data_IF_927608307238
#
_entry.id   IF_927608307238
#
_cell.length_a   1.000
_cell.length_b   1.000
_cell.length_c   1.000
_cell.angle_alpha   90.00
_cell.angle_beta   90.00
_cell.angle_gamma   90.00
#
_symmetry.space_group_name_H-M   'P 1'
#
loop_
_entity.id
_entity.type
_entity.pdbx_description
1 polymer ?
#
# COMPACT_ATOMS: atom_id res chain seq x y z
N UNK A 1 -31.34 -7.90 -24.91
CA UNK A 1 -29.17 -8.02 -25.22
C UNK A 1 -28.42 -6.77 -24.96
N UNK A 2 -28.81 -5.72 -24.76
CA UNK A 2 -28.29 -4.71 -24.15
C UNK A 2 -27.82 -4.70 -22.51
N UNK A 3 -29.30 -4.78 -21.93
CA UNK A 3 -28.56 -4.78 -20.18
C UNK A 3 -28.03 -5.58 -20.01
N UNK A 4 -27.51 -6.74 -20.09
CA UNK A 4 -26.47 -7.72 -19.88
C UNK A 4 -25.19 -6.69 -19.79
N UNK A 5 -24.71 -6.11 -21.42
CA UNK A 5 -23.19 -5.82 -21.50
C UNK A 5 -23.00 -3.97 -20.68
N UNK A 6 -24.40 -3.59 -20.35
CA UNK A 6 -24.06 -2.52 -19.22
C UNK A 6 -23.52 -3.08 -17.55
N UNK A 7 -24.58 -4.21 -17.21
CA UNK A 7 -24.11 -4.75 -16.17
C UNK A 7 -22.59 -5.32 -15.70
N UNK A 8 -22.46 -5.53 -17.22
CA UNK A 8 -20.95 -6.75 -16.89
C UNK A 8 -20.18 -5.32 -17.04
N UNK A 9 -19.90 -4.19 -17.26
CA UNK A 9 -19.48 -2.87 -17.62
C UNK A 9 -19.17 -2.49 -16.00
N UNK A 10 -20.36 -2.45 -15.44
CA UNK A 10 -20.39 -1.90 -14.15
C UNK A 10 -19.63 -2.51 -13.12
N UNK A 11 -20.12 -4.07 -13.00
CA UNK A 11 -19.05 -5.15 -12.24
C UNK A 11 -17.65 -4.99 -12.59
N UNK A 12 -17.04 -4.56 -13.82
CA UNK A 12 -16.21 -4.61 -14.31
C UNK A 12 -14.98 -3.46 -13.91
N UNK A 13 -15.81 -2.13 -13.54
CA UNK A 13 -15.30 -1.11 -13.05
C UNK A 13 -15.54 -0.98 -11.46
N UNK A 14 -16.44 -1.51 -10.80
CA UNK A 14 -16.72 -2.14 -9.32
C UNK A 14 -15.29 -2.62 -9.08
N UNK A 15 -14.80 -3.65 -9.73
CA UNK A 15 -13.29 -4.41 -9.45
C UNK A 15 -12.67 -4.10 -9.30
N UNK A 16 -12.23 -2.76 -10.08
CA UNK A 16 -10.93 -1.39 -10.77
C UNK A 16 -10.34 -0.86 -9.30
N UNK A 17 -11.80 -0.74 -8.40
CA UNK A 17 -11.99 0.37 -7.76
C UNK A 17 -11.81 -0.22 -6.37
N UNK A 18 -11.68 -1.55 -5.67
CA UNK A 18 -10.96 -2.16 -4.60
C UNK A 18 -10.02 -2.14 -4.29
N UNK A 19 -9.04 -1.90 -5.16
CA UNK A 19 -7.70 -1.68 -4.63
C UNK A 19 -7.35 -0.64 -3.76
N UNK A 20 -7.78 0.16 -2.69
CA UNK A 20 -7.28 1.40 -2.52
C UNK A 20 -6.17 0.98 -1.13
N UNK A 21 -4.89 1.81 -1.36
CA UNK A 21 -3.93 2.13 -0.44
C UNK A 21 -4.79 2.75 0.88
N UNK A 22 -4.49 2.28 2.37
CA UNK A 22 -4.81 3.56 3.03
C UNK A 22 -4.12 5.19 2.95
N UNK A 23 -5.05 6.07 2.81
CA UNK A 23 -5.36 7.81 2.53
C UNK A 23 -3.90 8.22 3.23
N UNK A 24 -3.77 7.78 4.72
CA UNK A 24 -2.47 8.07 5.15
C UNK A 24 -0.93 7.77 4.89
N UNK A 25 -0.94 6.53 3.82
CA UNK A 25 0.36 6.89 3.15
C UNK A 25 0.34 7.59 2.17
N UNK A 26 1.98 8.45 2.35
CA UNK A 26 2.11 9.75 1.79
C UNK A 26 2.34 9.13 0.13
N UNK A 27 2.02 10.28 -0.34
CA UNK A 27 2.64 9.86 -1.79
C UNK A 27 4.42 10.12 -2.30
N UNK A 28 4.77 10.31 -3.19
CA UNK A 28 5.70 9.65 -3.59
C UNK A 28 6.55 11.14 -3.33
N UNK A 29 5.68 12.21 -3.52
CA UNK A 29 6.10 14.10 -3.74
C UNK A 29 6.31 14.12 -1.89
N UNK A 30 5.11 13.42 -1.30
CA UNK A 30 5.02 13.68 -0.07
C UNK A 30 6.23 13.01 1.00
N UNK A 31 7.10 11.94 0.36
CA UNK A 31 7.75 11.30 0.83
C UNK A 31 9.14 11.73 1.21
N UNK A 32 9.78 11.63 3.05
CA UNK A 32 10.50 12.64 3.43
C UNK A 32 10.12 14.28 4.35
N UNK A 33 9.19 14.59 3.74
CA UNK A 33 8.23 16.02 4.17
C UNK A 33 7.59 16.00 5.40
N UNK A 34 7.43 14.39 5.63
CA UNK A 34 6.73 13.99 6.78
C UNK A 34 7.07 13.24 7.85
N UNK A 35 7.06 13.56 9.57
CA UNK A 35 7.75 12.63 9.94
C UNK A 35 6.59 11.62 10.66
N UNK A 36 6.66 10.74 9.52
CA UNK A 36 5.56 10.09 9.66
C UNK A 36 6.46 8.47 9.66
N UNK A 37 6.51 7.39 10.41
CA UNK A 37 6.59 5.76 9.68
C UNK A 37 5.58 5.80 8.88
N UNK A 38 6.38 4.36 7.86
CA UNK A 38 5.92 3.87 6.91
C UNK A 38 4.78 2.66 7.35
N UNK A 39 3.82 2.53 6.53
CA UNK A 39 2.55 1.80 6.67
C UNK A 39 2.84 0.53 6.76
N UNK A 40 2.84 -0.29 7.66
CA UNK A 40 3.32 -1.85 8.04
C UNK A 40 1.74 -3.21 8.29
N UNK A 41 1.60 -3.93 7.46
CA UNK A 41 1.04 -5.13 7.66
C UNK A 41 2.03 -6.49 7.79
N UNK A 42 1.54 -6.70 9.31
CA UNK A 42 2.01 -8.16 9.75
C UNK A 42 1.54 -8.83 9.71
N UNK A 43 1.77 -10.08 9.30
CA UNK A 43 0.92 -11.27 9.73
C UNK A 43 1.54 -12.59 10.63
N UNK A 44 0.86 -12.74 11.81
CA UNK A 44 1.11 -13.26 12.91
C UNK A 44 1.64 -14.68 12.45
N UNK A 45 2.73 -15.29 13.37
CA UNK A 45 2.99 -16.39 13.02
C UNK A 45 1.70 -17.27 13.58
N UNK A 46 0.74 -18.29 13.31
CA UNK A 46 -0.19 -19.39 13.98
C UNK A 46 -1.77 -18.69 14.04
N UNK A 47 -1.73 -17.63 13.03
CA UNK A 47 -3.04 -16.77 13.24
C UNK A 47 -3.36 -16.54 12.05
N UNK A 48 -4.40 -16.79 11.51
CA UNK A 48 -4.62 -15.99 10.03
C UNK A 48 -4.89 -14.17 10.22
N UNK A 49 -4.71 -13.79 11.78
CA UNK A 49 -5.04 -12.20 11.54
C UNK A 49 -3.61 -11.81 11.18
N UNK A 50 -3.97 -10.76 10.29
CA UNK A 50 -3.24 -9.66 10.15
C UNK A 50 -2.95 -8.47 10.74
N UNK A 51 -1.97 -7.68 11.01
CA UNK A 51 -2.12 -6.43 12.26
C UNK A 51 -1.28 -5.50 11.48
N UNK A 52 -1.99 -4.15 11.03
CA UNK A 52 -1.83 -3.25 10.48
C UNK A 52 -1.92 -1.61 11.22
N UNK A 53 -0.99 -1.02 10.31
CA UNK A 53 -0.83 0.27 11.27
C UNK A 53 0.78 1.08 10.25
N UNK A 54 0.62 2.33 11.44
CA UNK A 54 2.20 3.31 10.96
C UNK A 54 2.70 2.34 12.06
N UNK A 55 4.19 1.94 11.50
CA UNK A 55 5.64 1.53 12.30
C UNK A 55 5.39 2.75 13.06
N UNK A 56 6.20 2.81 14.06
CA UNK A 56 6.87 3.50 15.08
C UNK A 56 8.20 3.72 15.72
N UNK A 57 8.27 2.05 15.70
CA UNK A 57 9.96 1.86 16.22
C UNK A 57 10.29 0.31 15.99
N UNK A 58 11.40 -0.10 15.47
CA UNK A 58 11.61 -1.31 15.34
C UNK A 58 13.01 -1.40 16.55
N UNK A 59 13.02 -1.76 17.70
CA UNK A 59 13.46 -2.48 19.10
C UNK A 59 14.30 -3.68 18.49
N UNK A 60 14.57 -3.94 19.68
CA UNK A 60 15.68 -4.70 19.47
C UNK A 60 15.36 -6.24 19.52
N UNK A 61 13.96 -6.32 19.92
CA UNK A 61 12.93 -7.66 20.13
C UNK A 61 12.13 -7.45 19.94
N UNK A 62 11.72 -6.05 19.68
CA UNK A 62 9.81 -6.10 19.19
C UNK A 62 10.03 -5.26 18.42
N UNK A 63 8.26 -5.10 17.64
CA UNK A 63 7.66 -3.75 16.72
C UNK A 63 6.70 -3.38 17.39
N UNK A 64 7.01 -2.12 17.32
CA UNK A 64 5.86 -0.94 18.14
C UNK A 64 5.23 -0.25 16.70
N UNK A 65 3.55 -0.41 16.70
CA UNK A 65 2.50 -0.03 15.41
C UNK A 65 1.70 0.75 16.10
N UNK A 66 1.11 1.62 15.79
CA UNK A 66 0.24 2.53 15.87
C UNK A 66 -0.78 1.93 14.92
N UNK A 67 -2.23 1.26 15.30
CA UNK A 67 -3.09 1.18 14.39
C UNK A 67 -3.73 2.03 13.92
N UNK A 68 -4.79 1.93 12.90
CA UNK A 68 -6.13 2.94 12.29
C UNK A 68 -6.68 3.77 13.43
N UNK A 69 -7.05 2.78 14.96
CA UNK A 69 -7.68 2.91 16.01
C UNK A 69 -6.89 3.66 16.48
N UNK A 70 -5.93 4.47 16.24
CA UNK A 70 -4.78 4.83 17.35
C UNK A 70 -4.51 4.40 18.88
N UNK A 71 -4.19 2.83 19.03
CA UNK A 71 -4.24 2.02 19.91
C UNK A 71 -2.83 1.42 19.27
N UNK A 72 -1.95 1.53 20.28
CA UNK A 72 -0.37 1.14 20.35
C UNK A 72 -0.29 -0.10 20.38
N UNK A 73 0.73 -1.37 19.64
CA UNK A 73 0.45 -2.99 19.87
C UNK A 73 1.98 -3.21 19.71
N UNK A 74 2.52 -3.15 20.92
CA UNK A 74 3.74 -4.21 20.61
C UNK A 74 4.37 -5.48 20.18
N UNK A 75 4.52 -5.77 19.65
CA UNK A 75 4.73 -7.53 18.92
C UNK A 75 6.33 -8.04 19.14
N UNK A 76 6.67 -9.02 19.68
CA UNK A 76 7.41 -9.55 19.61
C UNK A 76 7.91 -10.11 18.37
N UNK A 77 9.24 -9.85 17.76
CA UNK A 77 9.27 -10.04 16.04
C UNK A 77 9.52 -11.76 16.13
N UNK A 78 9.89 -12.26 17.06
CA UNK A 78 9.81 -14.16 17.10
C UNK A 78 8.32 -14.17 16.97
N UNK A 79 6.90 -13.41 17.10
CA UNK A 79 5.47 -14.02 16.76
C UNK A 79 5.11 -13.34 15.19
N UNK A 80 5.98 -12.83 14.15
CA UNK A 80 5.88 -11.76 13.60
C UNK A 80 6.42 -13.05 11.98
N UNK A 81 5.51 -13.83 11.33
CA UNK A 81 5.94 -14.47 9.67
C UNK A 81 6.61 -13.94 8.83
N UNK A 82 5.37 -13.08 8.49
CA UNK A 82 5.89 -12.20 7.19
C UNK A 82 5.72 -10.26 7.52
N UNK A 83 6.10 -9.43 7.17
CA UNK A 83 5.97 -8.01 7.00
C UNK A 83 6.06 -7.56 5.48
N UNK A 84 4.76 -6.90 5.26
CA UNK A 84 5.25 -6.02 4.06
C UNK A 84 4.44 -4.14 4.63
N UNK A 85 5.86 -3.70 4.36
CA UNK A 85 6.00 -2.41 4.79
C UNK A 85 6.00 -1.85 3.59
N UNK A 86 4.92 -0.35 3.82
CA UNK A 86 4.21 0.65 2.57
C UNK A 86 4.87 1.66 2.66
N UNK A 87 5.98 2.53 2.27
CA UNK A 87 6.37 3.78 2.42
C UNK A 87 6.07 4.99 1.75
N UNK A 88 5.56 4.55 0.48
CA UNK A 88 4.51 5.26 0.19
C UNK A 88 3.37 4.77 -0.82
N UNK A 89 2.40 5.84 -1.32
CA UNK A 89 1.39 5.58 -1.74
C UNK A 89 1.74 5.50 -3.78
N UNK A 90 1.83 4.60 -4.37
CA UNK A 90 1.41 4.64 -5.82
C UNK A 90 0.75 5.44 -6.46
N UNK A 91 0.52 6.74 -6.52
CA UNK A 91 -0.17 7.08 -7.22
C UNK A 91 -1.21 6.64 -8.26
N UNK A 92 -2.20 6.28 -7.83
CA UNK A 92 -3.53 5.54 -8.22
C UNK A 92 -3.73 5.98 -9.34
N UNK A 93 -3.43 6.84 -10.13
CA UNK A 93 -3.97 7.10 -11.49
C UNK A 93 -3.92 6.50 -12.68
N UNK A 94 -3.02 5.24 -12.22
CA UNK A 94 -2.77 4.30 -13.52
C UNK A 94 -3.98 3.42 -14.07
N UNK A 95 -4.23 3.29 -13.26
CA UNK A 95 -5.48 2.22 -13.41
C UNK A 95 -6.87 3.17 -14.31
N UNK A 96 -7.09 4.69 -14.57
CA UNK A 96 -7.41 5.67 -15.00
C UNK A 96 -6.64 5.50 -16.33
N UNK A 97 -5.61 5.51 -16.82
CA UNK A 97 -4.87 4.90 -17.78
C UNK A 97 -5.08 4.01 -18.92
N UNK A 98 -5.62 2.83 -17.93
CA UNK A 98 -5.75 1.78 -18.63
C UNK A 98 -7.12 1.75 -19.29
N UNK A 99 -8.27 2.49 -18.98
CA UNK A 99 -9.58 2.80 -19.44
C UNK A 99 -9.25 3.76 -20.65
N UNK A 100 -8.57 4.99 -20.56
CA UNK A 100 -8.47 5.55 -21.41
C UNK A 100 -7.40 5.15 -22.93
N UNK A 101 -6.72 4.26 -22.41
CA UNK A 101 -5.65 4.22 -23.92
C UNK A 101 -6.46 2.06 -24.39
N UNK A 102 -7.34 2.29 -23.70
CA UNK A 102 -8.39 1.29 -24.39
C UNK A 102 -9.38 1.46 -25.03
N UNK A 103 -9.47 2.71 -24.44
CA UNK A 103 -10.92 3.56 -25.52
C UNK A 103 -10.56 4.61 -26.72
N UNK A 104 -8.97 4.96 -26.36
CA UNK A 104 -8.55 5.53 -27.55
C UNK A 104 -8.42 4.09 -28.59
N UNK A 105 -8.07 3.19 -28.46
CA UNK A 105 -7.58 1.56 -28.82
C UNK A 105 -8.93 1.71 -30.03
N UNK A 106 -10.31 2.06 -29.96
CA UNK A 106 -11.44 1.47 -30.38
C UNK A 106 -11.30 2.38 -31.87
N UNK A 107 -10.69 3.67 -31.81
CA UNK A 107 -10.74 4.55 -33.04
C UNK A 107 -9.40 4.20 -34.22
N UNK A 108 -9.24 2.89 -33.76
CA UNK A 108 -8.14 2.32 -34.56
C UNK A 108 -8.77 1.48 -35.83
N UNK A 109 -10.18 1.45 -35.45
CA UNK A 109 -11.24 0.08 -36.82
C UNK A 109 -10.88 -1.40 -36.89
N UNK A 110 -10.02 -1.97 -38.30
CA UNK A 110 -9.94 -3.12 -38.28
C UNK A 110 -9.18 -3.91 -36.78
N UNK A 111 -8.18 -2.81 -37.06
CA UNK A 111 -6.63 -2.97 -36.29
C UNK A 111 -7.47 -3.10 -34.56
N UNK A 112 -8.30 -2.91 -34.07
CA UNK A 112 -8.98 -3.07 -32.61
C UNK A 112 -8.27 -4.64 -32.18
N UNK A 113 -8.56 -5.51 -33.05
CA UNK A 113 -8.98 -6.97 -32.05
C UNK A 113 -6.85 -7.16 -31.76
N UNK A 114 -6.05 -6.28 -32.57
CA UNK A 114 -4.50 -6.53 -31.82
C UNK A 114 -4.45 -5.33 -30.64
N UNK A 115 -4.88 -3.90 -31.26
CA UNK A 115 -4.07 -2.77 -30.16
C UNK A 115 -5.33 -2.97 -29.04
N UNK A 116 -5.99 -3.86 -28.70
CA UNK A 116 -6.99 -3.25 -27.36
C UNK A 116 -6.13 -4.37 -26.33
N UNK A 117 -5.78 -6.08 -26.86
CA UNK A 117 -5.27 -6.82 -26.22
C UNK A 117 -4.11 -6.12 -25.90
N UNK A 118 -3.58 -6.00 -26.59
CA UNK A 118 -1.88 -5.28 -26.59
C UNK A 118 -1.81 -3.97 -25.46
N UNK A 119 -2.69 -3.50 -25.86
CA UNK A 119 -2.75 -2.14 -24.61
C UNK A 119 -3.13 -2.26 -23.21
N UNK A 120 -4.21 -3.45 -23.40
CA UNK A 120 -4.41 -3.85 -21.90
C UNK A 120 -3.41 -4.33 -21.23
N UNK A 121 -2.62 -5.26 -21.59
CA UNK A 121 -1.26 -6.17 -20.85
C UNK A 121 -0.41 -5.10 -20.44
N UNK A 122 -0.51 -4.24 -21.83
CA UNK A 122 0.84 -3.23 -21.07
C UNK A 122 0.88 -2.74 -20.12
N UNK A 123 -0.70 -1.87 -20.10
CA UNK A 123 -1.20 -0.92 -19.22
C UNK A 123 -1.28 -1.76 -17.79
N UNK A 124 -1.78 -2.73 -18.25
CA UNK A 124 -1.80 -3.74 -16.81
C UNK A 124 -0.77 -4.12 -16.10
N UNK A 125 0.50 -4.39 -16.54
CA UNK A 125 1.63 -4.92 -16.03
C UNK A 125 2.52 -3.68 -16.03
N UNK A 126 2.62 -2.19 -16.22
CA UNK A 126 3.06 -1.00 -15.82
C UNK A 126 2.38 -0.69 -14.19
N UNK A 127 0.82 -1.22 -14.41
CA UNK A 127 0.09 -0.59 -13.21
C UNK A 127 0.74 -1.59 -12.30
N UNK A 128 0.60 -2.79 -12.51
CA UNK A 128 1.42 -3.42 -11.24
C UNK A 128 2.66 -3.78 -10.76
N UNK A 129 3.18 -3.28 -11.99
CA UNK A 129 4.79 -2.65 -11.64
C UNK A 129 5.19 -2.23 -10.48
N UNK A 130 4.09 -0.50 -10.88
CA UNK A 130 4.22 0.48 -10.15
C UNK A 130 3.59 0.24 -8.81
N UNK A 131 2.72 -0.42 -8.81
CA UNK A 131 2.21 -0.56 -7.30
C UNK A 131 2.76 -1.64 -6.20
N UNK A 132 4.02 -2.04 -6.75
CA UNK A 132 5.07 -2.55 -6.24
C UNK A 132 6.51 -2.03 -5.73
N UNK A 133 6.54 -1.03 -6.70
CA UNK A 133 7.62 0.45 -5.63
C UNK A 133 7.83 0.51 -5.24
N UNK A 134 6.93 1.04 -4.19
CA UNK A 134 6.99 1.33 -3.07
C UNK A 134 6.96 0.46 -1.72
N UNK A 135 7.23 -0.56 -1.86
CA UNK A 135 6.78 -2.05 -1.24
C UNK A 135 8.04 -2.67 -0.72
N UNK A 136 8.44 -3.03 0.65
CA UNK A 136 9.41 -3.66 0.88
C UNK A 136 8.25 -5.04 1.88
N UNK A 137 9.31 -6.46 1.84
CA UNK A 137 8.84 -7.31 2.38
C UNK A 137 10.03 -8.29 3.02
N UNK A 138 9.82 -9.15 3.92
CA UNK A 138 11.07 -9.29 5.08
C UNK A 138 11.99 -10.97 4.03
N UNK A 139 11.28 -10.79 2.37
CA UNK A 139 12.62 -11.07 1.53
C UNK A 139 13.17 -10.55 1.14
N UNK A 140 12.82 -9.12 1.12
CA UNK A 140 13.65 -7.83 0.04
C UNK A 140 14.43 -6.96 1.24
N UNK A 141 14.12 -7.32 2.49
CA UNK A 141 14.74 -6.25 3.50
C UNK A 141 14.55 -6.83 4.90
N UNK A 142 15.87 -7.07 5.84
CA UNK A 142 15.43 -7.66 7.39
C UNK A 142 15.48 -6.79 7.91
N UNK A 143 14.79 -7.17 9.43
CA UNK A 143 14.36 -5.76 10.28
C UNK A 143 15.55 -4.84 10.67
N UNK A 144 16.87 -4.96 10.50
CA UNK A 144 17.34 -3.67 10.58
C UNK A 144 17.34 -2.77 9.68
N UNK A 145 17.07 -3.52 7.78
CA UNK A 145 16.54 -2.24 7.37
C UNK A 145 15.30 -1.92 7.57
N UNK A 146 14.32 -2.26 8.28
CA UNK A 146 12.94 -1.93 8.14
C UNK A 146 13.30 -0.75 9.20
N UNK A 147 14.30 -0.31 10.20
CA UNK A 147 14.15 0.70 11.07
C UNK A 147 14.52 1.64 10.22
N UNK A 148 14.93 1.93 8.98
CA UNK A 148 14.14 3.34 8.17
C UNK A 148 13.27 3.89 7.88
N UNK A 149 12.04 2.77 8.25
CA UNK A 149 10.48 2.86 7.38
C UNK A 149 10.08 3.49 8.87
N UNK A 150 10.50 3.25 10.20
CA UNK A 150 9.96 3.40 11.28
C UNK A 150 9.45 4.82 11.35
N UNK A 151 9.23 5.44 12.07
CA UNK A 151 9.04 7.08 12.56
C UNK A 151 10.07 7.53 13.55
N UNK A 152 10.68 6.50 14.53
CA UNK A 152 11.76 6.88 15.41
C UNK A 152 12.03 5.48 15.04
N UNK A 153 13.36 5.84 13.93
CA UNK A 153 14.60 4.91 13.28
C UNK A 153 15.74 4.42 14.60
N UNK A 154 15.63 5.28 15.72
CA UNK A 154 16.88 5.28 16.71
C UNK A 154 16.28 4.39 18.09
N UNK A 155 15.21 4.35 17.38
CA UNK A 155 14.21 3.89 19.00
C UNK A 155 13.29 5.10 19.23
N UNK A 156 12.44 5.46 20.36
CA UNK A 156 11.28 6.31 20.74
C UNK A 156 12.18 7.09 21.94
N UNK A 157 12.47 8.68 21.52
CA UNK A 157 13.22 9.19 22.30
C UNK A 157 12.70 9.21 24.04
N UNK A 158 13.88 9.15 25.03
CA UNK A 158 13.36 9.69 26.20
C UNK A 158 12.43 10.74 26.71
N UNK A 159 11.44 10.03 27.37
CA UNK A 159 10.49 10.77 27.58
C UNK A 159 9.53 11.57 26.84
N UNK A 160 8.98 10.21 25.82
CA UNK A 160 8.11 10.29 25.09
C UNK A 160 7.50 8.85 25.63
N UNK A 161 5.96 9.13 26.14
CA UNK A 161 5.65 8.06 26.60
C UNK A 161 4.52 7.27 24.99
N UNK A 162 4.56 5.62 25.14
CA UNK A 162 3.78 5.33 23.82
C UNK A 162 2.33 5.87 23.45
N UNK A 163 2.17 6.13 25.06
CA UNK A 163 0.43 6.92 25.27
C UNK A 163 0.31 8.28 24.61
N UNK A 164 1.25 9.19 24.18
CA UNK A 164 1.80 10.45 24.07
C UNK A 164 1.77 10.33 22.52
N UNK A 165 1.84 9.18 21.64
CA UNK A 165 2.12 8.90 20.16
C UNK A 165 0.37 9.39 19.59
N UNK A 166 0.90 10.33 19.59
CA UNK A 166 -1.00 10.20 18.38
C UNK A 166 -0.58 9.95 17.20
N UNK A 167 -2.06 9.16 16.80
CA UNK A 167 -2.10 8.91 15.79
C UNK A 167 -1.80 10.21 14.78
N UNK A 168 -1.15 10.26 13.58
CA UNK A 168 -1.44 11.58 12.72
C UNK A 168 -2.88 11.74 12.86
N UNK A 169 -2.98 12.96 12.47
CA UNK A 169 -4.51 13.88 11.90
C UNK A 169 -4.51 13.04 10.24
N UNK A 170 -4.34 12.63 9.81
CA UNK A 170 -4.82 12.07 8.49
C UNK A 170 -6.15 11.89 8.10
N UNK A 171 -6.75 12.92 7.78
CA UNK A 171 -8.16 12.83 6.80
C UNK A 171 -9.06 12.50 8.06
N UNK A 172 -9.85 13.60 8.31
CA UNK A 172 -10.71 13.97 7.60
C UNK A 172 -11.69 14.08 6.85
#
# INVERSE_FOLDING_TARGET
MKINKLFTLLALTALIVSCGTPRYVPTPKNVGNELYGSFIVLKILDRESSIQGELIAVNEDDLVILNARGMITTLPKSSVGEFEVKYANSQGKYGWHILIYTLLSLRHGLKLVISVPVNLITTTSISLSAAKDYKYNNETIGYEKLRMFARFPQGIPEGIQLKDIARVPFLE
#
